data_IF_272886888668
#
_entry.id   IF_272886888668
#
_cell.length_a   1.000
_cell.length_b   1.000
_cell.length_c   1.000
_cell.angle_alpha   90.00
_cell.angle_beta   90.00
_cell.angle_gamma   90.00
#
_symmetry.space_group_name_H-M   'P 1'
#
loop_
_entity.id
_entity.type
_entity.pdbx_description
1 polymer ?
#
# COMPACT_ATOMS: atom_id res chain seq x y z
N UNK A 1 -5.84 -9.35 -5.70
CA UNK A 1 -6.70 -10.56 -6.96
C UNK A 1 -5.84 -10.53 -7.58
N UNK A 2 -5.19 -9.49 -8.28
CA UNK A 2 -4.25 -9.88 -9.45
C UNK A 2 -3.12 -10.86 -9.41
N UNK A 3 -2.30 -10.63 -8.09
CA UNK A 3 -1.39 -11.72 -7.69
C UNK A 3 -1.60 -13.28 -7.61
N UNK A 4 -2.75 -13.04 -7.01
CA UNK A 4 -3.56 -14.63 -6.61
C UNK A 4 -4.06 -15.73 -8.28
N UNK A 5 -4.30 -14.34 -9.13
CA UNK A 5 -4.77 -15.00 -10.50
C UNK A 5 -3.48 -15.53 -10.90
N UNK A 6 -2.46 -14.79 -10.59
CA UNK A 6 -1.31 -15.00 -11.79
C UNK A 6 -0.40 -16.21 -10.87
N UNK A 7 -0.92 -16.86 -9.72
CA UNK A 7 -0.13 -17.73 -9.14
C UNK A 7 -0.78 -18.75 -9.45
N UNK A 8 -2.28 -19.11 -9.82
CA UNK A 8 -3.17 -19.87 -10.24
C UNK A 8 -3.41 -20.00 -11.86
N UNK A 9 -3.11 -19.22 -12.22
CA UNK A 9 -2.22 -19.10 -13.85
C UNK A 9 -1.12 -20.06 -14.19
N UNK A 10 -0.44 -19.74 -12.99
CA UNK A 10 0.92 -20.62 -13.35
C UNK A 10 1.12 -22.01 -13.05
N UNK A 11 0.25 -22.34 -11.82
CA UNK A 11 -0.42 -23.89 -11.31
C UNK A 11 -1.16 -24.24 -12.39
N UNK A 12 -2.00 -23.98 -13.71
CA UNK A 12 -2.37 -24.55 -14.61
C UNK A 12 -1.42 -24.46 -16.02
N UNK A 13 -0.56 -23.78 -15.91
CA UNK A 13 0.70 -23.86 -16.84
C UNK A 13 1.47 -25.55 -16.47
N UNK A 14 1.45 -25.27 -15.40
CA UNK A 14 2.41 -26.69 -14.62
C UNK A 14 1.73 -27.99 -15.00
N UNK A 15 0.59 -28.22 -14.98
CA UNK A 15 -0.20 -29.29 -15.40
C UNK A 15 0.47 -30.14 -16.62
N UNK A 16 1.11 -29.44 -17.93
CA UNK A 16 0.97 -30.10 -18.95
C UNK A 16 2.17 -30.49 -19.40
N UNK A 17 3.31 -29.80 -18.45
CA UNK A 17 4.76 -30.45 -18.32
C UNK A 17 5.24 -30.90 -17.27
N UNK A 18 4.85 -31.63 -16.37
CA UNK A 18 5.31 -31.80 -15.17
C UNK A 18 5.85 -33.25 -15.31
N UNK A 19 7.56 -33.26 -15.36
CA UNK A 19 8.05 -34.91 -15.45
C UNK A 19 7.43 -35.84 -14.46
N UNK A 20 7.49 -36.75 -14.13
CA UNK A 20 6.89 -38.20 -13.47
C UNK A 20 7.74 -37.92 -12.24
N UNK A 21 8.71 -37.30 -11.46
CA UNK A 21 9.00 -36.88 -10.16
C UNK A 21 8.27 -36.32 -9.03
N UNK A 22 6.88 -35.57 -10.04
CA UNK A 22 5.73 -35.07 -9.11
C UNK A 22 4.55 -36.33 -8.85
N UNK A 23 5.58 -37.32 -8.13
CA UNK A 23 4.81 -38.46 -7.36
C UNK A 23 4.40 -37.92 -5.49
N UNK A 24 4.18 -36.58 -5.33
CA UNK A 24 4.63 -36.02 -4.23
C UNK A 24 3.61 -35.02 -3.86
N UNK A 25 2.43 -35.16 -4.28
CA UNK A 25 1.63 -34.01 -4.58
C UNK A 25 0.39 -35.10 -4.02
N UNK A 26 0.30 -36.61 -3.44
CA UNK A 26 -0.47 -37.59 -3.20
C UNK A 26 -0.11 -37.34 -1.83
N UNK A 27 1.16 -36.25 -1.48
CA UNK A 27 1.62 -36.52 0.48
C UNK A 27 0.88 -34.94 0.55
N UNK A 28 -0.20 -35.65 1.87
CA UNK A 28 -1.09 -34.12 2.16
C UNK A 28 -0.31 -33.32 2.90
N UNK A 29 1.28 -33.28 3.07
CA UNK A 29 2.51 -32.98 3.86
C UNK A 29 2.51 -31.42 2.81
N UNK A 30 3.49 -31.65 2.26
CA UNK A 30 3.19 -30.46 1.11
C UNK A 30 2.81 -29.44 0.53
N UNK A 31 1.03 -29.79 0.49
CA UNK A 31 -0.32 -29.41 0.04
C UNK A 31 -0.70 -28.36 1.08
N UNK A 32 -0.43 -28.55 2.58
CA UNK A 32 -0.66 -27.86 4.11
C UNK A 32 0.10 -27.05 4.02
N UNK A 33 1.56 -27.45 3.81
CA UNK A 33 2.62 -26.17 3.95
C UNK A 33 2.21 -25.17 2.92
N UNK A 34 1.89 -25.35 1.48
CA UNK A 34 1.15 -24.28 0.46
C UNK A 34 0.74 -23.71 1.26
N UNK A 35 -0.68 -23.91 1.39
CA UNK A 35 -2.00 -23.60 1.77
C UNK A 35 -1.58 -22.96 2.63
N UNK A 36 -0.67 -22.86 3.88
CA UNK A 36 -0.29 -22.24 5.47
C UNK A 36 0.33 -21.13 4.90
N UNK A 37 1.35 -21.07 3.95
CA UNK A 37 1.79 -20.00 3.41
C UNK A 37 0.88 -19.01 2.26
N UNK A 38 0.30 -19.11 1.66
CA UNK A 38 -1.00 -18.56 1.26
C UNK A 38 -1.86 -18.09 2.28
N UNK A 39 -2.57 -18.81 3.26
CA UNK A 39 -2.77 -18.42 4.41
C UNK A 39 -2.25 -16.85 5.14
N UNK A 40 -0.73 -16.87 5.69
CA UNK A 40 -0.32 -16.10 6.31
C UNK A 40 0.16 -14.63 5.18
N UNK A 41 0.54 -15.41 3.81
CA UNK A 41 0.69 -13.60 2.77
C UNK A 41 -0.88 -13.14 2.82
N UNK A 42 -2.01 -13.87 2.87
CA UNK A 42 -3.47 -13.08 2.83
C UNK A 42 -3.23 -12.33 4.46
N UNK A 43 -2.74 -13.26 5.24
CA UNK A 43 -2.94 -12.29 6.92
C UNK A 43 -2.02 -11.11 6.58
N UNK A 44 -1.03 -11.19 5.93
CA UNK A 44 0.00 -10.13 6.40
C UNK A 44 -0.45 -8.98 5.28
N UNK A 45 -1.06 -9.00 4.42
CA UNK A 45 -1.71 -8.50 2.94
C UNK A 45 -3.11 -7.38 3.88
N UNK A 46 -3.64 -8.11 4.30
CA UNK A 46 -4.93 -8.09 5.63
C UNK A 46 -4.35 -6.96 6.31
N UNK A 47 -3.02 -7.38 7.25
CA UNK A 47 -2.20 -6.28 8.25
C UNK A 47 -2.23 -5.26 7.27
N UNK A 48 -1.19 -5.24 6.26
CA UNK A 48 -0.62 -4.02 6.07
C UNK A 48 -1.30 -2.96 5.56
N UNK A 49 -2.71 -3.69 5.03
CA UNK A 49 -3.74 -2.73 4.72
C UNK A 49 -4.32 -1.71 5.74
N UNK A 50 -4.36 -2.79 6.91
CA UNK A 50 -4.33 -1.94 8.50
C UNK A 50 -3.75 -1.27 9.04
N UNK A 51 -2.37 -1.29 8.96
CA UNK A 51 -1.22 -0.31 9.30
C UNK A 51 -1.68 0.74 8.11
N UNK A 52 -1.84 0.84 6.74
CA UNK A 52 -1.87 2.01 6.79
C UNK A 52 -2.87 2.88 6.81
N UNK A 53 -3.82 2.70 7.06
CA UNK A 53 -4.92 3.54 7.74
C UNK A 53 -4.53 4.61 9.06
N UNK A 54 -3.98 3.66 10.35
CA UNK A 54 -3.00 4.07 11.00
C UNK A 54 -1.79 5.36 10.41
N UNK A 55 -1.03 4.68 9.80
CA UNK A 55 0.40 5.70 9.64
C UNK A 55 -0.04 6.85 8.58
N UNK A 56 -0.99 6.47 7.98
CA UNK A 56 -2.21 8.13 7.18
C UNK A 56 -2.45 8.73 8.60
N UNK A 57 -3.57 8.50 9.51
CA UNK A 57 -4.03 8.77 10.86
C UNK A 57 -2.98 9.88 11.70
N UNK A 58 -1.84 8.75 11.51
CA UNK A 58 -0.32 9.22 12.67
C UNK A 58 0.29 10.82 11.73
N UNK A 59 0.79 10.69 10.35
CA UNK A 59 0.72 11.26 9.24
C UNK A 59 0.20 12.83 9.44
N UNK A 60 -1.11 12.89 9.46
CA UNK A 60 -2.27 13.87 9.58
C UNK A 60 -2.33 14.57 10.82
N UNK A 61 -2.10 13.35 12.07
CA UNK A 61 -1.94 14.40 12.96
C UNK A 61 -0.36 15.04 13.48
N UNK A 62 0.81 14.34 12.68
CA UNK A 62 2.04 15.26 13.04
C UNK A 62 1.71 16.38 11.72
N UNK A 63 1.14 16.45 11.00
CA UNK A 63 1.13 17.91 9.70
C UNK A 63 0.37 18.88 10.47
N UNK A 64 -0.84 18.18 11.26
CA UNK A 64 -1.58 19.43 12.17
C UNK A 64 -0.56 19.64 13.51
N UNK A 65 0.19 19.59 14.44
CA UNK A 65 1.15 19.74 15.40
C UNK A 65 2.08 20.26 14.66
N UNK A 66 2.79 20.31 13.44
CA UNK A 66 3.41 20.67 12.94
C UNK A 66 2.79 22.85 12.21
N UNK A 67 1.72 22.05 12.35
CA UNK A 67 1.07 23.64 11.70
C UNK A 67 0.88 24.44 12.58
N UNK A 68 0.60 23.62 13.89
CA UNK A 68 0.08 24.79 14.87
C UNK A 68 1.20 25.30 15.59
N UNK A 69 2.72 24.53 15.83
CA UNK A 69 3.27 25.18 16.20
C UNK A 69 4.26 26.10 15.29
N UNK A 70 4.51 26.03 13.56
CA UNK A 70 4.90 27.03 12.78
C UNK A 70 4.05 28.21 13.63
N UNK A 71 2.64 28.30 13.31
CA UNK A 71 1.36 28.93 13.59
C UNK A 71 2.14 29.94 15.09
N UNK A 72 2.10 29.17 16.12
CA UNK A 72 2.55 29.86 17.07
C UNK A 72 3.69 30.40 16.63
N UNK A 73 4.97 30.17 16.55
CA UNK A 73 6.34 30.64 16.39
C UNK A 73 5.88 31.87 15.32
N UNK A 74 4.93 31.83 14.33
CA UNK A 74 5.01 33.03 13.78
C UNK A 74 4.56 33.88 14.35
N UNK A 75 3.73 34.31 14.82
CA UNK A 75 3.10 34.89 15.49
C UNK A 75 3.35 35.47 17.18
N UNK A 76 4.34 34.70 17.40
CA UNK A 76 5.41 35.20 18.27
C UNK A 76 6.25 36.21 17.58
N UNK A 77 6.98 35.42 16.31
CA UNK A 77 8.00 36.80 15.31
C UNK A 77 7.19 37.78 15.23
N UNK A 78 5.84 37.75 14.70
CA UNK A 78 5.44 39.26 14.40
C UNK A 78 5.05 40.77 15.96
N UNK A 79 4.55 39.38 16.89
CA UNK A 79 4.56 40.13 18.18
C UNK A 79 5.62 40.34 18.80
N UNK A 80 6.84 40.03 18.54
CA UNK A 80 8.19 39.90 19.39
C UNK A 80 8.59 41.35 18.47
N UNK A 81 8.73 41.38 16.92
CA UNK A 81 9.52 42.08 16.18
C UNK A 81 10.50 41.59 15.94
N UNK A 82 11.09 40.24 16.52
CA UNK A 82 12.29 39.76 16.18
C UNK A 82 12.20 38.30 15.09
N UNK A 83 12.82 38.23 14.35
CA UNK A 83 12.56 37.36 13.02
C UNK A 83 13.63 36.00 13.76
N UNK A 84 13.27 34.94 13.93
CA UNK A 84 13.60 33.82 14.30
C UNK A 84 13.75 32.29 13.13
N UNK A 85 14.87 31.85 13.00
CA UNK A 85 14.69 30.78 12.20
C UNK A 85 13.36 29.62 12.43
N UNK A 86 13.47 29.53 13.46
CA UNK A 86 12.27 28.24 13.84
C UNK A 86 11.35 28.38 13.28
N UNK A 87 10.24 29.51 12.64
CA UNK A 87 9.36 28.95 12.26
C UNK A 87 9.80 28.45 10.91
N UNK A 88 11.01 28.85 10.34
CA UNK A 88 10.70 28.13 8.51
C UNK A 88 11.37 26.77 8.71
N UNK A 89 11.99 26.64 9.79
CA UNK A 89 12.43 25.17 10.14
C UNK A 89 11.32 24.24 9.90
N UNK A 90 10.09 24.36 10.76
CA UNK A 90 8.71 23.93 10.62
C UNK A 90 8.00 23.83 9.84
N UNK A 91 7.78 25.12 9.08
CA UNK A 91 7.20 25.53 7.90
C UNK A 91 7.99 24.30 6.43
N UNK A 92 9.35 24.39 6.58
CA UNK A 92 9.66 23.02 6.06
C UNK A 92 9.54 21.64 5.87
N UNK A 93 9.36 21.31 6.94
CA UNK A 93 9.37 20.07 7.87
C UNK A 93 7.43 19.63 7.84
N UNK A 94 6.46 20.14 7.60
CA UNK A 94 4.84 20.72 7.40
C UNK A 94 5.07 20.95 5.55
N UNK A 95 5.90 21.04 4.56
CA UNK A 95 5.54 21.32 3.35
C UNK A 95 6.32 19.28 2.93
N UNK A 96 7.34 18.77 3.72
CA UNK A 96 7.42 17.77 3.31
C UNK A 96 6.69 16.47 3.80
N UNK A 97 6.30 17.00 4.98
CA UNK A 97 5.10 15.92 5.24
C UNK A 97 4.04 15.88 4.62
N UNK A 98 3.32 17.02 3.82
CA UNK A 98 2.08 17.02 3.03
C UNK A 98 2.93 16.62 1.88
N UNK A 99 3.61 16.34 1.42
CA UNK A 99 4.65 15.61 0.21
C UNK A 99 4.13 14.14 0.50
N UNK A 100 4.57 14.14 1.80
CA UNK A 100 4.90 12.37 1.95
C UNK A 100 3.27 12.16 1.87
N UNK A 101 1.93 12.98 2.43
CA UNK A 101 1.04 12.17 2.54
C UNK A 101 0.14 12.06 0.98
N UNK A 102 0.63 13.56 -0.07
CA UNK A 102 0.06 13.40 -1.06
C UNK A 102 0.85 12.57 -2.32
N UNK A 103 1.83 11.76 -1.76
CA UNK A 103 2.48 10.94 -2.81
C UNK A 103 1.90 9.72 -2.26
N UNK A 104 1.64 9.07 -1.08
CA UNK A 104 1.06 7.88 -0.37
C UNK A 104 -0.36 7.88 -0.90
N UNK A 105 -1.50 9.09 -1.10
CA UNK A 105 -2.25 8.90 -1.49
C UNK A 105 -2.31 9.07 -2.86
N UNK A 106 -1.94 9.22 -3.55
CA UNK A 106 -1.42 9.16 -5.60
C UNK A 106 -0.98 7.39 -5.92
N UNK A 107 0.20 7.01 -5.14
CA UNK A 107 -0.10 5.75 -5.36
C UNK A 107 -1.03 4.86 -5.21
N UNK A 108 -1.87 5.01 -4.26
CA UNK A 108 -3.36 4.12 -4.05
C UNK A 108 -4.13 4.20 -5.04
N UNK A 109 -4.41 5.97 -5.67
CA UNK A 109 -5.09 6.22 -6.29
C UNK A 109 -4.96 5.77 -8.01
N UNK A 110 -3.66 5.41 -8.25
CA UNK A 110 -3.15 4.95 -9.64
C UNK A 110 -3.14 2.98 -9.24
N UNK A 111 -3.27 2.61 -8.49
CA UNK A 111 -3.28 1.54 -8.17
C UNK A 111 -5.03 1.39 -8.24
N UNK A 112 -6.31 2.17 -7.57
CA UNK A 112 -7.41 1.31 -7.73
C UNK A 112 -7.53 1.17 -9.47
N UNK A 113 -7.00 2.58 -10.06
CA UNK A 113 -7.77 2.66 -11.33
C UNK A 113 -6.85 1.86 -12.42
N UNK A 114 -5.74 0.97 -12.24
CA UNK A 114 -5.40 -0.53 -12.84
C UNK A 114 -6.01 -1.52 -12.79
N UNK A 115 -6.72 -1.26 -11.41
CA UNK A 115 -7.70 -2.33 -10.91
C UNK A 115 -8.85 -2.15 -11.84
N UNK A 116 -9.29 -1.33 -12.12
CA UNK A 116 -10.59 -1.31 -12.51
C UNK A 116 -10.33 -1.52 -14.15
N UNK A 117 -9.20 -0.94 -14.72
CA UNK A 117 -9.22 -1.22 -16.26
C UNK A 117 -9.06 -2.54 -16.36
N UNK A 118 -8.44 -3.17 -15.86
CA UNK A 118 -8.37 -4.94 -15.56
C UNK A 118 -9.61 -5.48 -15.68
N UNK A 119 -10.47 -5.15 -14.20
CA UNK A 119 -11.65 -5.61 -14.40
C UNK A 119 -12.32 -5.58 -15.74
N UNK A 120 -12.06 -4.39 -16.36
CA UNK A 120 -12.86 -4.16 -17.75
C UNK A 120 -12.54 -4.47 -18.71
N UNK A 121 -11.28 -4.73 -19.01
CA UNK A 121 -10.66 -6.06 -19.92
C UNK A 121 -11.15 -7.30 -19.58
N UNK A 122 -11.31 -7.98 -18.43
CA UNK A 122 -11.57 -9.12 -18.36
C UNK A 122 -12.62 -9.00 -18.81
N UNK A 123 -14.30 -8.38 -18.28
CA UNK A 123 -15.65 -8.30 -19.13
C UNK A 123 -15.77 -7.99 -20.17
N UNK A 124 -14.97 -7.54 -20.91
CA UNK A 124 -14.83 -7.39 -22.23
C UNK A 124 -14.19 -9.04 -23.21
N UNK A 125 -13.80 -9.43 -22.43
CA UNK A 125 -12.91 -11.17 -23.62
C UNK A 125 -14.25 -12.21 -22.72
N UNK A 126 -15.00 -11.68 -21.55
CA UNK A 126 -15.74 -12.62 -21.05
C UNK A 126 -17.07 -12.34 -21.61
N UNK A 127 -17.46 -11.26 -22.04
CA UNK A 127 -18.79 -11.27 -22.82
C UNK A 127 -18.84 -11.25 -24.28
N UNK A 128 -17.70 -11.59 -24.93
CA UNK A 128 -17.69 -11.78 -26.17
C UNK A 128 -17.55 -13.74 -26.42
N UNK A 129 -17.70 -14.72 -25.55
CA UNK A 129 -17.73 -15.96 -25.51
C UNK A 129 -19.24 -16.52 -25.18
#
# INVERSE_FOLDING_TARGET
>A
MIVGSFILFRFNQLEITLPPEIDWVDDLVPGIIYLLIGAFTVVNAIWDFWWYKIRLLLLLVAVFLFGMLSFCYFADCINSGHWRMDPFVYGAMLIFSLSSIYNEARYKLMGERKIEEVVKRAERIAGDS
#
